data_IF_009643801767
#
_entry.id   IF_009643801767
#
_cell.length_a   1.000
_cell.length_b   1.000
_cell.length_c   1.000
_cell.angle_alpha   90.00
_cell.angle_beta   90.00
_cell.angle_gamma   90.00
#
_symmetry.space_group_name_H-M   'P 1'
#
loop_
_entity.id
_entity.type
_entity.pdbx_description
1 polymer ?
#
# COMPACT_ATOMS: atom_id res chain seq x y z
N UNK A 1 39.88 45.63 3.83
CA UNK A 1 39.31 44.08 2.64
C UNK A 1 38.47 43.87 1.98
N UNK A 2 38.93 43.59 0.69
CA UNK A 2 38.36 43.86 -0.50
C UNK A 2 37.62 41.92 -1.12
N UNK A 3 36.32 42.59 -0.59
CA UNK A 3 35.11 41.76 -0.66
C UNK A 3 35.15 40.73 -2.26
N UNK A 4 35.51 39.50 -2.40
CA UNK A 4 35.83 38.88 -3.17
C UNK A 4 34.50 38.23 -3.60
N UNK A 5 33.68 39.01 -4.09
CA UNK A 5 32.20 37.75 -4.50
C UNK A 5 32.29 37.38 -6.08
N UNK A 6 33.00 36.15 -5.50
CA UNK A 6 33.17 35.31 -6.83
C UNK A 6 31.56 35.23 -7.70
N UNK A 7 30.60 35.51 -8.52
CA UNK A 7 29.55 35.56 -8.91
C UNK A 7 29.79 33.86 -9.45
N UNK A 8 28.55 33.27 -10.15
CA UNK A 8 28.17 32.34 -10.51
C UNK A 8 28.37 32.32 -12.41
N UNK A 9 29.34 31.19 -12.48
CA UNK A 9 29.47 31.59 -14.26
C UNK A 9 28.43 30.90 -14.66
N UNK A 10 28.26 31.68 -16.10
CA UNK A 10 27.02 30.95 -16.96
C UNK A 10 27.54 29.62 -17.67
N UNK A 11 27.95 29.00 -17.71
CA UNK A 11 28.93 27.90 -17.74
C UNK A 11 28.58 27.22 -16.66
N UNK A 12 28.56 27.19 -15.60
CA UNK A 12 28.76 26.08 -14.42
C UNK A 12 27.22 26.37 -14.03
N UNK A 13 26.40 27.23 -14.42
CA UNK A 13 24.62 27.01 -14.64
C UNK A 13 24.57 26.15 -15.82
N UNK A 14 25.10 25.90 -17.32
CA UNK A 14 24.72 24.91 -18.00
C UNK A 14 24.81 23.98 -17.51
N UNK A 15 26.47 23.09 -17.18
CA UNK A 15 27.22 22.39 -16.91
C UNK A 15 25.76 21.76 -16.09
N UNK A 16 25.88 22.00 -14.98
CA UNK A 16 24.67 22.21 -13.86
C UNK A 16 23.29 21.69 -14.09
N UNK A 17 22.83 22.21 -14.75
CA UNK A 17 21.14 21.71 -15.96
C UNK A 17 21.41 20.47 -16.68
N UNK A 18 22.49 20.63 -17.32
CA UNK A 18 23.25 19.22 -17.96
C UNK A 18 22.84 17.80 -17.09
N UNK A 19 23.83 18.11 -16.24
CA UNK A 19 23.70 16.91 -15.47
C UNK A 19 22.69 16.47 -14.75
N UNK A 20 22.07 17.74 -14.10
CA UNK A 20 20.31 17.32 -13.11
C UNK A 20 19.51 16.81 -14.19
N UNK A 21 18.97 17.58 -15.60
CA UNK A 21 18.09 17.04 -16.70
C UNK A 21 18.31 15.45 -16.66
N UNK A 22 20.01 14.98 -17.20
CA UNK A 22 19.86 13.30 -17.22
C UNK A 22 19.33 12.65 -15.79
N UNK A 23 20.03 13.08 -15.13
CA UNK A 23 19.96 12.35 -13.52
C UNK A 23 18.09 12.05 -13.05
N UNK A 24 17.03 13.39 -13.69
CA UNK A 24 15.84 13.12 -13.46
C UNK A 24 15.40 12.13 -14.50
N UNK A 25 16.19 12.13 -15.81
CA UNK A 25 15.70 11.23 -16.75
C UNK A 25 15.82 9.91 -15.83
N UNK A 26 16.84 9.50 -15.68
CA UNK A 26 17.18 8.52 -15.16
C UNK A 26 16.40 7.81 -14.18
N UNK A 27 15.63 8.59 -13.14
CA UNK A 27 15.20 8.45 -11.57
C UNK A 27 13.30 8.92 -12.22
N UNK A 28 12.81 8.64 -13.06
CA UNK A 28 11.46 8.45 -13.41
C UNK A 28 11.12 6.93 -12.82
N UNK A 29 11.56 5.89 -13.78
CA UNK A 29 11.09 4.87 -13.55
C UNK A 29 11.32 4.04 -12.35
N UNK A 30 12.12 4.23 -11.52
CA UNK A 30 12.57 4.03 -10.10
C UNK A 30 11.13 3.88 -9.41
N UNK A 31 10.87 5.89 -9.29
CA UNK A 31 9.75 5.37 -8.50
C UNK A 31 8.41 5.32 -8.84
N UNK A 32 8.22 5.48 -10.13
CA UNK A 32 6.69 4.32 -10.20
C UNK A 32 6.63 3.23 -10.01
N UNK A 33 7.53 2.19 -10.02
CA UNK A 33 7.61 0.90 -9.05
C UNK A 33 7.32 0.56 -7.87
N UNK A 34 8.37 1.76 -6.91
CA UNK A 34 8.22 1.73 -5.77
C UNK A 34 6.69 2.07 -5.11
N UNK A 35 5.95 3.03 -5.65
CA UNK A 35 5.30 3.90 -5.28
C UNK A 35 3.94 2.25 -5.23
N UNK A 36 4.07 1.70 -6.60
CA UNK A 36 2.90 0.68 -6.72
C UNK A 36 3.22 -0.58 -5.37
N UNK A 37 4.71 -1.27 -5.54
CA UNK A 37 4.83 -2.16 -4.36
C UNK A 37 4.33 -1.67 -2.87
N UNK A 38 5.10 0.11 -2.51
CA UNK A 38 3.96 0.19 -1.22
C UNK A 38 2.78 0.38 -0.81
N UNK A 39 2.04 0.58 -2.12
CA UNK A 39 0.35 0.37 -1.89
C UNK A 39 0.02 -0.99 -1.84
N UNK A 40 0.58 -1.55 -2.70
CA UNK A 40 -0.12 -3.19 -2.42
C UNK A 40 0.44 -3.91 -0.82
N UNK A 41 1.34 -3.50 -0.30
CA UNK A 41 2.03 -3.51 0.73
C UNK A 41 1.32 -3.36 2.37
N UNK A 42 0.96 -1.93 1.58
CA UNK A 42 -0.27 -1.06 2.83
C UNK A 42 -1.63 -1.63 2.43
N UNK A 43 -2.16 -2.15 1.32
CA UNK A 43 -3.44 -3.26 0.99
C UNK A 43 -2.91 -4.37 1.68
N UNK A 44 -2.06 -5.08 1.89
CA UNK A 44 -1.81 -6.28 2.56
C UNK A 44 -1.86 -6.11 4.03
N UNK A 45 -1.43 -5.26 4.66
CA UNK A 45 -1.65 -5.06 6.18
C UNK A 45 -3.02 -4.45 5.98
N UNK A 46 -4.01 -3.46 5.69
CA UNK A 46 -4.85 -3.29 6.19
C UNK A 46 -5.97 -4.73 6.21
N UNK A 47 -5.73 -5.73 5.13
CA UNK A 47 -6.65 -6.71 4.97
C UNK A 47 -5.85 -8.23 6.61
N UNK A 48 -4.81 -7.65 6.63
CA UNK A 48 -3.96 -8.33 8.09
C UNK A 48 -5.56 -7.98 8.86
N UNK A 49 -5.31 -6.40 9.26
CA UNK A 49 -5.93 -5.99 10.39
C UNK A 49 -7.60 -6.32 10.65
N UNK A 50 -7.93 -6.74 9.14
CA UNK A 50 -9.54 -6.78 9.02
C UNK A 50 -9.57 -8.10 9.30
N UNK A 51 -8.48 -9.43 8.98
CA UNK A 51 -8.72 -10.46 9.21
C UNK A 51 -8.88 -10.77 10.43
N UNK A 52 -7.55 -9.83 11.54
CA UNK A 52 -7.42 -10.11 12.91
C UNK A 52 -8.62 -9.92 13.80
N UNK A 53 -9.32 -9.04 13.57
CA UNK A 53 -10.40 -8.49 13.61
C UNK A 53 -11.76 -9.90 13.65
N UNK A 54 -12.13 -10.24 12.47
CA UNK A 54 -12.97 -11.28 12.78
C UNK A 54 -12.71 -12.55 13.20
N UNK A 55 -11.28 -12.85 13.60
CA UNK A 55 -10.42 -14.33 13.88
C UNK A 55 -10.58 -14.33 15.56
N UNK A 56 -10.61 -12.67 16.00
CA UNK A 56 -10.94 -12.11 17.74
C UNK A 56 -12.71 -12.17 17.61
N UNK A 57 -13.13 -12.01 16.94
CA UNK A 57 -14.23 -12.06 17.38
C UNK A 57 -15.08 -13.35 16.56
N UNK A 58 -14.10 -14.72 16.27
CA UNK A 58 -14.59 -15.86 16.16
C UNK A 58 -13.96 -16.45 16.67
N UNK A 59 -13.16 -16.48 18.06
CA UNK A 59 -13.01 -16.96 19.36
C UNK A 59 -14.07 -16.60 20.11
N UNK A 60 -14.39 -15.69 20.49
CA UNK A 60 -15.68 -14.70 21.64
C UNK A 60 -16.80 -15.32 21.29
N UNK A 61 -17.26 -15.69 19.71
CA UNK A 61 -18.56 -15.63 19.19
C UNK A 61 -18.93 -17.28 19.37
N UNK A 62 -20.32 -17.27 19.32
CA UNK A 62 -20.85 -18.99 19.47
C UNK A 62 -21.07 -19.32 17.75
N UNK A 63 -21.27 -18.24 16.96
CA UNK A 63 -21.39 -18.78 15.67
C UNK A 63 -20.22 -17.82 15.22
N UNK A 64 -19.52 -18.90 14.18
CA UNK A 64 -18.51 -18.68 13.20
C UNK A 64 -18.93 -17.49 12.42
N UNK A 65 -18.26 -16.94 11.16
CA UNK A 65 -18.01 -15.55 10.30
C UNK A 65 -17.83 -17.05 9.40
N UNK A 66 -18.58 -17.46 8.13
CA UNK A 66 -18.29 -18.43 7.02
C UNK A 66 -17.31 -17.67 6.41
N UNK A 67 -15.93 -18.31 5.82
CA UNK A 67 -14.54 -18.05 4.79
C UNK A 67 -15.51 -17.36 3.87
N UNK A 68 -16.98 -17.95 3.19
CA UNK A 68 -16.96 -17.79 2.23
C UNK A 68 -17.64 -16.30 2.06
N UNK A 69 -18.14 -15.73 3.58
CA UNK A 69 -18.80 -14.18 3.23
C UNK A 69 -17.34 -13.34 2.98
N UNK A 70 -18.30 -12.56 1.95
CA UNK A 70 -16.82 -10.66 1.96
C UNK A 70 -17.01 -10.18 3.01
N UNK A 71 -16.02 -9.43 2.80
CA UNK A 71 -15.52 -8.01 3.94
C UNK A 71 -16.78 -7.24 4.07
N UNK A 72 -17.93 -7.22 2.98
CA UNK A 72 -18.47 -5.99 3.33
C UNK A 72 -19.89 -6.58 4.05
N UNK A 73 -20.30 -7.84 3.74
CA UNK A 73 -21.44 -8.75 4.79
C UNK A 73 -20.73 -9.19 5.84
N UNK A 74 -19.42 -8.75 6.79
CA UNK A 74 -18.94 -9.17 7.91
C UNK A 74 -19.95 -7.92 9.22
N UNK A 75 -20.56 -8.62 10.04
CA UNK A 75 -21.59 -7.95 10.81
C UNK A 75 -20.16 -7.57 11.99
N UNK A 76 -19.34 -6.96 11.78
CA UNK A 76 -18.74 -6.61 13.31
C UNK A 76 -18.84 -5.06 13.14
N UNK A 77 -18.44 -4.27 14.50
CA UNK A 77 -18.78 -3.20 14.88
C UNK A 77 -17.48 -2.83 15.54
N UNK A 78 -16.81 -1.72 15.29
CA UNK A 78 -16.00 -1.00 16.07
C UNK A 78 -15.17 0.00 14.59
N UNK A 79 -14.78 1.09 15.48
CA UNK A 79 -14.16 2.50 14.38
C UNK A 79 -12.92 1.63 13.36
N UNK A 80 -12.17 0.94 14.57
CA UNK A 80 -10.92 0.90 13.87
C UNK A 80 -10.66 -0.80 12.67
N UNK A 81 -11.97 -1.59 12.86
CA UNK A 81 -12.49 -2.13 12.04
C UNK A 81 -12.44 -1.69 10.59
N UNK A 82 -14.01 -0.91 10.93
CA UNK A 82 -14.44 0.16 9.83
C UNK A 82 -13.69 0.75 8.95
N UNK A 83 -12.44 1.62 9.98
CA UNK A 83 -11.03 1.81 9.56
C UNK A 83 -10.32 1.25 8.44
N UNK A 84 -10.14 0.34 8.69
CA UNK A 84 -8.88 -1.04 8.11
C UNK A 84 -9.90 -1.62 6.76
N UNK A 85 -11.15 -1.82 6.97
CA UNK A 85 -12.33 -2.43 5.73
C UNK A 85 -12.09 -0.99 4.71
N UNK A 86 -12.21 -0.18 5.22
CA UNK A 86 -12.40 1.14 4.00
C UNK A 86 -11.02 0.98 3.22
N UNK A 87 -10.36 1.35 3.89
CA UNK A 87 -8.77 1.09 3.45
C UNK A 87 -8.66 -0.12 2.46
N UNK A 88 -9.19 -1.07 2.63
CA UNK A 88 -9.01 -1.92 1.82
C UNK A 88 -9.53 -1.72 0.43
N UNK A 89 -9.20 -2.40 -0.89
CA UNK A 89 -8.99 -1.73 -2.53
C UNK A 89 -10.55 -2.49 -2.56
N UNK A 90 -11.34 -1.70 -3.37
CA UNK A 90 -12.69 -2.83 -3.99
C UNK A 90 -12.72 -4.16 -4.34
N UNK A 91 -11.70 -4.25 -5.28
CA UNK A 91 -11.43 -5.69 -5.65
C UNK A 91 -11.01 -6.62 -4.82
N UNK A 92 -10.35 -6.25 -3.53
CA UNK A 92 -9.84 -7.20 -2.33
C UNK A 92 -11.62 -6.94 -1.21
N UNK A 93 -12.51 -6.11 -1.34
CA UNK A 93 -13.51 -5.94 -0.35
C UNK A 93 -14.75 -7.19 -1.27
N UNK A 94 -14.82 -7.29 -2.50
CA UNK A 94 -15.41 -8.15 -3.11
C UNK A 94 -15.19 -10.01 -3.02
N UNK A 95 -13.99 -9.94 -2.19
CA UNK A 95 -13.35 -11.38 -2.39
C UNK A 95 -13.57 -11.88 -0.22
N UNK A 96 -13.59 -13.28 -0.62
CA UNK A 96 -13.89 -13.67 0.41
C UNK A 96 -12.83 -14.14 0.98
N UNK A 97 -13.53 -13.85 2.67
CA UNK A 97 -12.41 -14.36 3.55
C UNK A 97 -11.06 -15.11 3.35
N UNK A 98 -11.82 -16.49 2.90
CA UNK A 98 -10.90 -17.56 2.42
C UNK A 98 -9.29 -16.59 1.51
N UNK A 99 -9.76 -16.06 0.49
CA UNK A 99 -8.53 -15.38 -0.63
C UNK A 99 -7.86 -14.47 0.07
N UNK A 100 -8.68 -13.53 1.24
CA UNK A 100 -8.38 -12.61 1.66
C UNK A 100 -6.95 -13.23 2.46
N UNK A 101 -6.96 -14.42 3.07
CA UNK A 101 -6.03 -14.92 3.89
C UNK A 101 -5.22 -15.37 3.45
N UNK A 102 -5.30 -16.00 2.50
CA UNK A 102 -4.19 -16.46 1.42
C UNK A 102 -3.60 -15.74 0.39
N UNK A 103 -3.93 -14.15 0.43
CA UNK A 103 -3.59 -13.34 -0.16
C UNK A 103 -2.54 -12.75 0.98
N UNK A 104 -3.02 -12.47 1.85
CA UNK A 104 -1.89 -11.82 3.28
C UNK A 104 -1.05 -12.98 3.60
N UNK A 105 -1.37 -14.32 3.17
CA UNK A 105 -0.03 -15.11 4.38
C UNK A 105 0.68 -15.28 2.66
N UNK A 106 0.81 -14.65 1.54
CA UNK A 106 1.57 -14.93 0.36
C UNK A 106 1.56 -16.40 -0.16
N UNK A 107 0.46 -16.96 0.12
CA UNK A 107 0.19 -18.44 -0.65
C UNK A 107 -0.71 -18.28 -1.69
N UNK A 108 -0.20 -17.89 -2.84
CA UNK A 108 -0.59 -17.49 -4.08
C UNK A 108 -2.09 -18.80 -4.87
N UNK A 109 -2.77 -18.20 -3.99
CA UNK A 109 -3.98 -19.21 -4.36
C UNK A 109 -4.23 -18.77 -5.79
N UNK A 110 -4.56 -20.05 -6.85
CA UNK A 110 -4.57 -19.80 -8.16
C UNK A 110 -5.18 -19.07 -8.92
N UNK A 111 -4.84 -18.00 -9.66
CA UNK A 111 -5.24 -17.27 -10.96
C UNK A 111 -7.25 -17.85 -11.48
N UNK A 112 -7.87 -17.34 -10.65
CA UNK A 112 -9.56 -18.00 -11.44
C UNK A 112 -9.37 -17.16 -12.66
#
# INVERSE_FOLDING_TARGET
MKNKKKGFSLVELLIVLGISSILMAMSAPKYQGIVGKANELEQRAYIREALNYVDVYNLEASAKIEESKTLKEVPLQGSDFEAARNKVSGPNQEKTLKYLREFTEGVESPSS
#
